data_IF_912043741970
#
_entry.id   IF_912043741970
#
_cell.length_a   1.000
_cell.length_b   1.000
_cell.length_c   1.000
_cell.angle_alpha   90.00
_cell.angle_beta   90.00
_cell.angle_gamma   90.00
#
_symmetry.space_group_name_H-M   'P 1'
#
loop_
_entity.id
_entity.type
_entity.pdbx_description
1 polymer ?
#
# COMPACT_ATOMS: atom_id res chain seq x y z
N UNK A 1 3.61 1.80 2.52
CA UNK A 1 2.22 2.39 3.59
C UNK A 1 1.17 1.48 3.62
N UNK A 2 0.29 1.68 5.03
CA UNK A 2 -0.85 0.50 5.07
C UNK A 2 -2.02 1.28 5.38
N UNK A 3 -3.44 1.07 4.73
CA UNK A 3 -4.50 1.15 5.89
C UNK A 3 -4.59 0.23 6.40
N UNK A 4 -4.26 0.03 7.74
CA UNK A 4 -4.99 -0.55 8.82
C UNK A 4 -6.00 -0.86 9.20
N UNK A 5 -6.48 -2.12 9.64
CA UNK A 5 -8.06 -2.24 10.14
C UNK A 5 -7.49 -3.23 11.66
N UNK A 6 -7.63 -2.53 13.19
CA UNK A 6 -8.03 -3.36 14.09
C UNK A 6 -8.75 -4.75 14.43
N UNK A 7 -10.56 -3.72 14.07
CA UNK A 7 -11.25 -4.30 14.03
C UNK A 7 -11.62 -5.46 13.09
N UNK A 8 -10.59 -4.90 12.27
CA UNK A 8 -10.69 -6.42 10.89
C UNK A 8 -9.35 -7.17 11.32
N UNK A 9 -8.86 -7.45 11.96
CA UNK A 9 -7.52 -7.80 12.28
C UNK A 9 -6.32 -7.81 11.42
N UNK A 10 -6.49 -7.09 10.65
CA UNK A 10 -4.86 -6.58 9.59
C UNK A 10 -5.19 -5.52 8.76
N UNK A 11 -3.78 -5.64 7.61
CA UNK A 11 -4.23 -4.40 7.21
C UNK A 11 -5.28 -4.52 6.16
N UNK A 12 -5.96 -3.38 5.49
CA UNK A 12 -6.90 -3.89 4.33
C UNK A 12 -6.41 -3.17 3.34
N UNK A 13 -5.42 -2.41 2.98
CA UNK A 13 -4.46 -2.44 1.85
C UNK A 13 -3.02 -1.96 1.92
N UNK A 14 -2.06 -2.30 1.42
CA UNK A 14 -0.68 -2.10 1.91
C UNK A 14 0.17 -1.95 0.60
N UNK A 15 0.82 -1.27 0.26
CA UNK A 15 2.47 -0.92 -0.65
C UNK A 15 3.46 -1.90 -0.31
N UNK A 16 4.01 -3.11 -0.79
CA UNK A 16 4.80 -4.24 -0.54
C UNK A 16 5.83 -4.20 -1.50
N UNK A 17 7.06 -4.23 -0.94
CA UNK A 17 7.98 -4.77 -1.91
C UNK A 17 8.86 -5.91 -2.05
N UNK A 18 7.85 -7.06 -2.75
CA UNK A 18 7.35 -8.68 -3.00
C UNK A 18 8.27 -9.05 -4.32
N UNK A 19 9.29 -9.53 -4.33
CA UNK A 19 9.58 -10.61 -5.87
C UNK A 19 9.68 -9.56 -6.70
N UNK A 20 11.22 -8.60 -6.55
CA UNK A 20 11.49 -7.34 -7.47
C UNK A 20 10.26 -6.09 -8.28
N UNK A 21 9.33 -6.60 -7.40
CA UNK A 21 7.80 -5.48 -7.77
C UNK A 21 7.78 -4.72 -6.39
N UNK A 22 7.11 -3.38 -6.88
CA UNK A 22 6.45 -2.43 -6.03
C UNK A 22 5.41 -3.07 -5.74
N UNK A 23 4.33 -3.17 -5.49
CA UNK A 23 2.95 -3.88 -5.45
C UNK A 23 2.10 -3.51 -4.40
N UNK A 24 0.71 -3.04 -4.78
CA UNK A 24 -0.45 -3.07 -4.26
C UNK A 24 -1.12 -4.27 -3.70
N UNK A 25 -0.84 -4.67 -2.51
CA UNK A 25 -1.80 -5.51 -2.20
C UNK A 25 -3.88 -5.25 -1.29
N UNK A 26 -4.91 -5.63 -1.62
CA UNK A 26 -5.69 -5.27 -1.31
C UNK A 26 -6.18 -6.57 -0.56
N UNK A 27 -6.06 -6.54 0.53
CA UNK A 27 -6.78 -7.88 1.64
C UNK A 27 -8.08 -7.97 1.62
N UNK A 28 -9.03 -7.17 1.62
CA UNK A 28 -10.77 -7.38 1.32
C UNK A 28 -10.95 -7.27 0.08
N UNK A 29 -10.84 -6.80 -1.19
CA UNK A 29 -10.85 -7.00 -2.59
C UNK A 29 -9.93 -8.10 -3.42
N UNK A 30 -10.18 -8.92 -3.88
CA UNK A 30 -9.14 -9.86 -4.77
C UNK A 30 -8.94 -9.18 -5.91
N UNK A 31 -7.74 -9.09 -5.60
CA UNK A 31 -6.46 -8.89 -6.62
C UNK A 31 -6.05 -9.04 -8.39
N UNK A 32 -6.93 -10.13 -8.50
CA UNK A 32 -6.93 -10.80 -9.30
C UNK A 32 -8.17 -10.51 -10.00
N UNK A 33 -9.51 -10.12 -9.80
CA UNK A 33 -10.18 -9.73 -10.49
C UNK A 33 -10.05 -8.30 -10.38
N UNK A 34 -9.46 -7.51 -9.62
CA UNK A 34 -9.50 -5.97 -9.20
C UNK A 34 -8.49 -5.01 -10.02
N UNK A 35 -7.46 -5.93 -10.76
CA UNK A 35 -6.22 -5.47 -11.08
C UNK A 35 -5.40 -4.91 -10.50
N UNK A 36 -5.24 -5.17 -9.28
CA UNK A 36 -4.04 -4.03 -7.94
C UNK A 36 -2.69 -3.53 -9.18
N UNK A 37 -2.19 -2.61 -9.02
CA UNK A 37 -1.13 -2.11 -9.81
C UNK A 37 -0.04 -2.46 -8.98
N UNK A 38 0.93 -2.98 -10.12
CA UNK A 38 2.44 -3.65 -9.10
C UNK A 38 3.23 -2.87 -10.49
N UNK A 39 4.77 -2.06 -10.02
CA UNK A 39 5.62 -1.77 -11.18
C UNK A 39 6.97 -2.53 -10.16
N UNK A 40 8.01 -2.71 -11.26
CA UNK A 40 9.16 -3.29 -11.25
C UNK A 40 10.03 -2.74 -10.31
N UNK A 41 10.82 -2.78 -9.37
CA UNK A 41 11.73 -2.14 -7.90
C UNK A 41 12.28 -1.14 -8.21
N UNK A 42 13.15 -1.25 -9.65
CA UNK A 42 14.12 -0.80 -10.01
C UNK A 42 13.49 0.92 -10.65
N UNK A 43 12.26 0.53 -10.82
CA UNK A 43 11.44 1.96 -10.82
C UNK A 43 11.36 2.76 -9.62
N UNK A 44 11.65 2.40 -8.74
CA UNK A 44 11.26 2.97 -7.09
C UNK A 44 12.60 2.97 -6.38
N UNK A 45 13.78 2.23 -6.67
CA UNK A 45 15.12 2.01 -6.01
C UNK A 45 15.94 3.38 -6.04
N UNK A 46 16.52 3.74 -5.01
CA UNK A 46 17.30 5.62 -5.12
C UNK A 46 16.63 6.36 -5.72
N UNK A 47 15.61 6.37 -5.63
CA UNK A 47 14.19 7.31 -5.73
C UNK A 47 13.56 8.23 -4.67
N UNK A 48 13.40 9.45 -4.28
CA UNK A 48 12.75 9.93 -3.26
C UNK A 48 11.20 9.88 -4.14
N UNK A 49 10.28 9.18 -3.19
CA UNK A 49 8.73 9.23 -3.79
C UNK A 49 8.08 9.63 -2.71
N UNK A 50 7.23 11.10 -3.38
CA UNK A 50 6.28 11.32 -2.93
C UNK A 50 4.67 10.65 -3.25
N UNK A 51 3.69 10.63 -1.58
CA UNK A 51 2.87 9.93 -1.29
C UNK A 51 1.80 10.57 -0.79
N UNK A 52 0.72 10.52 -1.91
CA UNK A 52 -0.45 11.32 -1.60
C UNK A 52 -1.57 10.12 -1.36
N UNK A 53 -2.22 10.39 -0.02
CA UNK A 53 -3.22 9.39 0.93
C UNK A 53 -4.31 9.97 1.00
N UNK A 54 -5.70 9.87 0.71
CA UNK A 54 -6.84 10.21 0.72
C UNK A 54 -7.63 8.91 1.64
N UNK A 55 -8.25 8.79 2.84
CA UNK A 55 -8.74 7.23 3.09
C UNK A 55 -10.00 8.30 3.75
N UNK A 56 -11.55 7.74 3.28
CA UNK A 56 -12.72 7.34 4.41
C UNK A 56 -12.60 6.14 4.55
N UNK A 57 -12.63 6.20 6.16
CA UNK A 57 -12.49 4.81 6.76
C UNK A 57 -14.32 4.50 7.23
N UNK A 58 -14.10 2.88 7.51
CA UNK A 58 -15.44 2.76 7.53
C UNK A 58 -16.13 1.74 6.16
N UNK A 59 -17.89 1.22 6.64
CA UNK A 59 -18.06 0.29 5.45
C UNK A 59 -18.55 0.63 4.35
N UNK A 60 -18.56 1.56 3.82
CA UNK A 60 -18.99 2.49 3.12
C UNK A 60 -17.30 3.35 2.67
N UNK A 61 -16.22 3.03 2.89
CA UNK A 61 -15.42 3.37 2.70
C UNK A 61 -14.44 4.15 1.17
N UNK A 62 -13.60 4.64 1.47
CA UNK A 62 -12.66 4.56 -0.11
C UNK A 62 -10.98 4.89 0.31
N UNK A 63 -10.51 4.54 -0.46
CA UNK A 63 -9.03 4.68 -0.90
C UNK A 63 -8.68 5.17 -1.73
N UNK A 64 -7.93 6.63 -2.15
CA UNK A 64 -7.12 7.21 -3.52
C UNK A 64 -5.59 7.25 -2.85
N UNK A 65 -4.81 6.43 -3.44
CA UNK A 65 -3.01 6.69 -2.96
C UNK A 65 -2.91 6.67 -4.79
N UNK A 66 -1.59 7.45 -4.49
CA UNK A 66 -0.89 7.80 -5.41
C UNK A 66 0.43 7.97 -4.56
N UNK A 67 1.17 7.48 -5.90
CA UNK A 67 2.69 7.57 -5.86
C UNK A 67 3.89 8.44 -7.05
N UNK A 68 4.20 9.21 -6.38
CA UNK A 68 4.66 10.22 -7.52
C UNK A 68 6.55 10.87 -7.28
N UNK A 69 7.28 10.29 -8.51
CA UNK A 69 8.90 10.78 -8.10
C UNK A 69 9.42 12.55 -7.86
N UNK A 70 10.08 12.40 -6.97
CA UNK A 70 9.99 13.91 -6.39
C UNK A 70 10.71 14.73 -7.38
N UNK A 71 11.25 14.37 -8.31
CA UNK A 71 12.16 14.93 -9.33
C UNK A 71 11.14 15.77 -10.18
N UNK A 72 9.94 15.19 -10.24
CA UNK A 72 9.00 15.38 -11.35
C UNK A 72 7.70 14.65 -10.82
N UNK A 73 6.77 15.69 -10.29
CA UNK A 73 5.42 15.32 -9.38
C UNK A 73 4.36 15.25 -10.74
N UNK A 74 4.91 15.62 -11.75
CA UNK A 74 3.93 15.21 -13.44
C UNK A 74 3.68 13.80 -13.39
N UNK A 75 4.86 12.74 -13.04
CA UNK A 75 4.68 11.53 -13.19
C UNK A 75 4.17 10.76 -12.35
N UNK A 76 3.01 9.84 -12.26
CA UNK A 76 2.32 9.22 -11.06
C UNK A 76 3.25 7.55 -11.28
N UNK A 77 4.28 7.15 -10.26
CA UNK A 77 4.90 5.92 -10.48
C UNK A 77 4.12 4.96 -10.50
N UNK A 78 2.61 4.99 -9.43
CA UNK A 78 1.58 3.98 -9.04
C UNK A 78 0.34 5.00 -8.58
N UNK A 79 -0.60 4.92 -9.12
CA UNK A 79 -2.19 4.72 -8.67
C UNK A 79 -3.17 3.95 -8.03
N UNK A 80 -3.68 4.12 -7.39
CA UNK A 80 -4.29 3.05 -6.96
C UNK A 80 -6.02 4.07 -6.17
N UNK A 81 -6.98 3.38 -6.82
CA UNK A 81 -8.04 4.10 -6.17
C UNK A 81 -9.62 3.33 -5.95
N UNK A 82 -10.07 2.97 -5.14
CA UNK A 82 -11.25 2.13 -4.46
C UNK A 82 -12.02 2.65 -3.75
N UNK A 83 -13.12 2.13 -3.75
CA UNK A 83 -14.63 1.83 -2.75
C UNK A 83 -14.68 0.59 -2.15
N UNK A 84 -15.55 1.02 -0.98
CA UNK A 84 -15.85 0.06 -0.15
C UNK A 84 -15.11 -0.53 1.25
N UNK A 85 -15.78 -1.30 2.01
CA UNK A 85 -15.40 -1.51 3.29
C UNK A 85 -13.59 -0.75 3.33
N UNK A 86 -13.23 0.05 4.31
CA UNK A 86 -11.87 0.69 4.81
C UNK A 86 -11.88 0.79 6.42
N UNK A 87 -12.01 -0.37 6.84
CA UNK A 87 -11.75 -1.19 7.71
C UNK A 87 -12.90 -0.96 9.12
N UNK A 88 -12.92 -1.26 10.25
CA UNK A 88 -13.57 -1.18 11.03
C UNK A 88 -13.00 -0.54 12.78
N UNK A 89 -13.99 -0.45 13.30
CA UNK A 89 -13.92 0.11 14.94
C UNK A 89 -12.63 0.95 14.82
N UNK A 90 -11.39 0.71 14.79
CA UNK A 90 -10.17 1.23 15.05
C UNK A 90 -9.11 0.93 13.11
N UNK A 91 -9.49 2.39 12.96
CA UNK A 91 -8.52 2.31 11.84
C UNK A 91 -7.25 3.67 11.40
N UNK A 92 -6.34 3.13 10.92
CA UNK A 92 -5.45 4.05 11.07
C UNK A 92 -4.45 4.59 9.80
N UNK A 93 -3.90 5.06 8.96
CA UNK A 93 -2.46 4.62 7.91
C UNK A 93 -1.68 5.01 9.02
N UNK A 94 -0.71 4.09 8.10
CA UNK A 94 0.72 3.33 8.78
C UNK A 94 1.34 3.37 7.70
N UNK A 95 2.87 4.74 7.82
CA UNK A 95 4.04 4.51 6.79
C UNK A 95 5.31 4.06 7.24
N UNK A 96 6.12 3.94 6.81
CA UNK A 96 7.21 3.50 6.72
C UNK A 96 7.58 2.25 6.53
N UNK A 97 8.81 1.60 6.96
CA UNK A 97 9.01 0.34 6.18
C UNK A 97 9.01 -0.64 7.10
N UNK A 98 8.15 -1.62 6.76
CA UNK A 98 7.57 -2.91 7.76
C UNK A 98 7.59 -4.23 6.99
N UNK A 99 8.75 -4.76 7.50
CA UNK A 99 9.27 -5.98 7.04
C UNK A 99 8.75 -7.28 7.24
N UNK A 100 8.03 -8.44 6.45
CA UNK A 100 8.39 -9.27 7.06
C UNK A 100 8.95 -10.01 7.62
N UNK A 101 8.83 -10.71 8.79
CA UNK A 101 9.78 -11.98 8.60
C UNK A 101 9.86 -13.08 8.26
N UNK A 102 11.08 -13.88 7.79
CA UNK A 102 10.62 -15.13 7.61
C UNK A 102 11.64 -16.26 8.14
N UNK A 103 11.54 -17.07 7.88
CA UNK A 103 11.91 -18.14 8.50
C UNK A 103 13.43 -18.28 7.91
N UNK A 104 14.60 -17.90 8.96
CA UNK A 104 15.91 -17.88 8.36
C UNK A 104 16.98 -16.64 8.58
N UNK A 105 15.76 -15.63 8.90
CA UNK A 105 16.79 -14.23 9.43
C UNK A 105 17.23 -14.23 10.28
N UNK A 106 18.53 -13.75 10.40
CA UNK A 106 19.26 -14.11 11.09
C UNK A 106 19.66 -12.59 11.30
N UNK A 107 19.42 -11.51 11.17
CA UNK A 107 19.53 -10.25 11.89
C UNK A 107 18.22 -9.61 11.30
N UNK A 108 17.76 -8.44 12.38
CA UNK A 108 16.98 -7.50 12.22
C UNK A 108 18.07 -5.99 12.08
N UNK A 109 17.34 -4.98 11.36
CA UNK A 109 18.12 -4.37 11.14
C UNK A 109 18.07 -3.22 12.15
#
# INVERSE_FOLDING_TARGET
MQVLSRGDGGPIVTLDAVNDRIMIKDYKRDCDVTGCPSIPLDRFTDRTTVHFVTVTFGPKGSLEYVIKDAADESVALLSYSVKGAMGSDSSSIKFGTYRLAVDGMTKSL
#
